data_IF_945983590653
#
_entry.id   IF_945983590653
#
_cell.length_a   1.000
_cell.length_b   1.000
_cell.length_c   1.000
_cell.angle_alpha   90.00
_cell.angle_beta   90.00
_cell.angle_gamma   90.00
#
_symmetry.space_group_name_H-M   'P 1'
#
loop_
_entity.id
_entity.type
_entity.pdbx_description
1 polymer ?
#
# COMPACT_ATOMS: atom_id res chain seq x y z
N UNK A 1 -24.86 5.70 -22.54
CA UNK A 1 -24.06 5.25 -21.80
C UNK A 1 -24.74 5.18 -20.59
N UNK A 2 -24.14 3.38 -19.85
CA UNK A 2 -25.02 3.02 -18.86
C UNK A 2 -23.66 3.04 -17.97
N UNK A 3 -23.94 2.23 -17.04
CA UNK A 3 -22.98 2.13 -15.81
C UNK A 3 -22.43 0.34 -16.12
N UNK A 4 -22.85 0.02 -16.75
CA UNK A 4 -22.87 -1.68 -17.41
C UNK A 4 -21.46 -1.09 -18.59
N UNK A 5 -21.89 -0.34 -19.33
CA UNK A 5 -20.66 0.05 -20.89
C UNK A 5 -19.61 0.49 -20.01
N UNK A 6 -19.46 1.75 -19.15
CA UNK A 6 -18.72 1.74 -18.30
C UNK A 6 -17.78 1.16 -17.35
N UNK A 7 -18.28 -0.02 -16.45
CA UNK A 7 -17.60 -1.14 -16.06
C UNK A 7 -16.61 -1.91 -16.53
N UNK A 8 -17.75 -2.25 -17.79
CA UNK A 8 -17.14 -3.08 -19.32
C UNK A 8 -16.03 -2.82 -19.95
N UNK A 9 -15.95 -1.27 -20.18
CA UNK A 9 -14.98 -0.62 -20.57
C UNK A 9 -13.55 -0.64 -19.63
N UNK A 10 -13.86 -0.36 -18.67
CA UNK A 10 -12.83 0.15 -17.43
C UNK A 10 -12.25 -1.70 -17.24
N UNK A 11 -13.01 -2.65 -16.95
CA UNK A 11 -12.94 -3.89 -17.06
C UNK A 11 -11.71 -4.67 -18.29
N UNK A 12 -12.01 -4.05 -19.53
CA UNK A 12 -11.41 -4.40 -20.63
C UNK A 12 -10.14 -3.46 -20.80
N UNK A 13 -10.11 -2.49 -20.20
CA UNK A 13 -8.87 -1.58 -20.02
C UNK A 13 -7.62 -2.11 -18.90
N UNK A 14 -7.93 -2.74 -17.55
CA UNK A 14 -7.10 -3.11 -16.31
C UNK A 14 -6.59 -4.12 -16.64
N UNK A 15 -7.07 -5.07 -17.28
CA UNK A 15 -7.41 -6.63 -17.50
C UNK A 15 -6.08 -6.64 -18.93
N UNK A 16 -6.28 -5.53 -20.14
CA UNK A 16 -5.44 -5.50 -20.93
C UNK A 16 -5.62 -6.89 -21.73
N UNK A 17 -6.53 -7.86 -21.65
CA UNK A 17 -6.86 -8.73 -22.75
C UNK A 17 -8.36 -9.02 -22.63
N UNK A 18 -8.99 -9.51 -23.79
CA UNK A 18 -10.31 -9.49 -23.67
C UNK A 18 -10.83 -11.13 -23.72
N UNK A 19 -9.56 -11.76 -23.56
CA UNK A 19 -10.56 -13.17 -23.22
C UNK A 19 -10.95 -12.87 -21.67
N UNK A 20 -9.75 -12.47 -21.02
CA UNK A 20 -9.65 -12.44 -19.25
C UNK A 20 -10.90 -11.74 -19.20
N UNK A 21 -11.04 -10.55 -19.53
CA UNK A 21 -12.08 -9.55 -19.60
C UNK A 21 -13.45 -10.29 -19.79
N UNK A 22 -13.32 -10.77 -20.93
CA UNK A 22 -14.46 -11.69 -20.95
C UNK A 22 -15.01 -12.41 -19.96
N UNK A 23 -14.50 -13.38 -19.29
CA UNK A 23 -14.54 -14.32 -18.35
C UNK A 23 -14.93 -13.55 -17.15
N UNK A 24 -13.76 -12.36 -16.63
CA UNK A 24 -14.40 -11.41 -15.62
C UNK A 24 -15.94 -10.84 -15.31
N UNK A 25 -16.20 -10.67 -16.70
CA UNK A 25 -16.95 -10.22 -16.96
C UNK A 25 -18.31 -10.90 -17.55
N UNK A 26 -18.54 -12.20 -17.49
CA UNK A 26 -18.98 -13.77 -17.28
C UNK A 26 -19.72 -14.11 -18.89
N UNK A 27 -19.35 -13.09 -19.87
CA UNK A 27 -19.89 -13.20 -21.00
C UNK A 27 -18.37 -13.46 -22.09
N UNK A 28 -19.53 -14.25 -23.11
CA UNK A 28 -18.18 -14.33 -23.89
C UNK A 28 -17.57 -13.56 -25.29
N UNK A 29 -16.27 -13.70 -25.32
CA UNK A 29 -15.38 -13.03 -26.21
C UNK A 29 -16.37 -12.79 -27.29
N UNK A 30 -16.78 -13.06 -28.05
CA UNK A 30 -16.88 -12.63 -29.47
C UNK A 30 -18.69 -11.12 -28.88
N UNK A 31 -19.51 -11.63 -27.60
CA UNK A 31 -20.40 -10.50 -27.14
C UNK A 31 -19.13 -9.33 -26.52
N UNK A 32 -17.76 -9.75 -25.81
CA UNK A 32 -17.08 -8.39 -25.54
C UNK A 32 -17.21 -7.45 -26.63
N UNK A 33 -16.49 -8.39 -27.66
CA UNK A 33 -16.26 -7.70 -29.14
C UNK A 33 -16.94 -7.03 -29.58
N UNK A 34 -18.52 -7.41 -29.25
CA UNK A 34 -19.45 -6.74 -30.23
C UNK A 34 -19.26 -5.38 -29.01
N UNK A 35 -19.87 -5.39 -27.69
CA UNK A 35 -19.97 -4.31 -27.32
C UNK A 35 -19.08 -3.18 -27.24
N UNK A 36 -17.58 -3.62 -27.31
CA UNK A 36 -16.38 -2.35 -27.55
C UNK A 36 -16.54 -1.47 -29.04
N UNK A 37 -16.90 -2.39 -29.98
CA UNK A 37 -17.26 -1.78 -31.18
C UNK A 37 -18.45 -0.98 -30.87
N UNK A 38 -19.59 -1.41 -30.48
CA UNK A 38 -20.98 -0.33 -30.60
C UNK A 38 -20.80 0.61 -29.53
N UNK A 39 -19.77 0.59 -28.15
CA UNK A 39 -19.29 1.10 -27.82
C UNK A 39 -18.53 3.03 -28.38
N UNK A 40 -17.65 1.92 -29.44
CA UNK A 40 -16.38 3.03 -29.98
C UNK A 40 -17.41 3.66 -31.30
N UNK A 41 -18.58 2.82 -32.03
CA UNK A 41 -19.33 3.39 -32.33
C UNK A 41 -20.05 4.61 -32.02
N UNK A 42 -20.58 4.43 -30.66
CA UNK A 42 -21.56 5.66 -30.56
C UNK A 42 -20.65 6.61 -29.59
N UNK A 43 -19.64 6.69 -29.50
CA UNK A 43 -18.57 7.69 -28.74
C UNK A 43 -17.78 8.60 -30.19
N UNK A 44 -18.05 7.66 -30.77
CA UNK A 44 -17.79 8.28 -32.84
C UNK A 44 -15.84 8.07 -33.05
N UNK A 45 -15.32 7.41 -31.53
CA UNK A 45 -14.01 7.25 -31.76
C UNK A 45 -13.35 5.93 -31.41
N UNK A 46 -12.02 5.40 -32.16
CA UNK A 46 -11.52 4.38 -31.75
C UNK A 46 -10.96 4.49 -30.09
N UNK A 47 -10.86 3.97 -29.19
CA UNK A 47 -10.82 3.97 -28.08
C UNK A 47 -9.43 3.15 -27.52
N UNK A 48 -10.04 1.89 -28.31
CA UNK A 48 -8.52 0.67 -28.23
C UNK A 48 -7.90 0.38 -29.17
N UNK A 49 -6.64 0.24 -28.97
CA UNK A 49 -5.32 -0.42 -29.72
C UNK A 49 -5.55 -1.85 -29.71
N UNK A 50 -5.62 -2.89 -30.03
CA UNK A 50 -5.64 -4.17 -30.27
C UNK A 50 -4.18 -4.32 -30.72
N UNK A 51 -3.14 -4.96 -29.47
CA UNK A 51 -1.92 -5.45 -30.17
C UNK A 51 -1.76 -6.91 -30.12
N UNK A 52 -0.37 -7.17 -30.55
CA UNK A 52 0.09 -8.98 -30.46
C UNK A 52 0.61 -8.95 -28.87
N UNK A 53 0.77 -7.64 -28.03
CA UNK A 53 1.16 -7.98 -26.47
C UNK A 53 -0.39 -8.01 -26.00
N UNK A 54 -1.44 -7.29 -26.39
CA UNK A 54 -3.00 -7.37 -25.57
C UNK A 54 -3.55 -5.79 -26.13
N UNK A 55 -4.54 -5.24 -25.52
CA UNK A 55 -4.79 -4.09 -25.71
C UNK A 55 -4.38 -2.74 -24.80
N UNK A 56 -4.27 -1.90 -25.71
CA UNK A 56 -3.68 -0.54 -24.98
C UNK A 56 -4.85 0.49 -25.40
N UNK A 57 -4.79 1.71 -24.71
CA UNK A 57 -5.82 2.65 -25.17
C UNK A 57 -4.97 3.64 -26.14
N UNK A 58 -6.13 4.15 -26.87
CA UNK A 58 -5.79 5.42 -27.75
C UNK A 58 -5.70 6.87 -26.98
N UNK A 59 -5.22 7.85 -26.91
CA UNK A 59 -5.16 9.14 -26.33
C UNK A 59 -6.99 9.55 -26.35
N UNK A 60 -7.69 9.13 -26.84
CA UNK A 60 -9.13 9.34 -26.95
C UNK A 60 -9.96 8.18 -25.96
N UNK A 61 -8.72 7.03 -25.43
CA UNK A 61 -9.46 5.98 -24.91
C UNK A 61 -8.76 6.24 -23.51
N UNK A 62 -8.12 6.93 -23.41
CA UNK A 62 -7.33 7.75 -22.03
C UNK A 62 -8.59 8.44 -21.49
N UNK A 63 -8.71 9.46 -22.22
CA UNK A 63 -10.15 10.70 -21.94
C UNK A 63 -11.25 9.62 -21.64
N UNK A 64 -11.71 8.48 -21.81
CA UNK A 64 -12.83 8.10 -21.71
C UNK A 64 -12.90 6.89 -20.92
N UNK A 65 -11.51 6.45 -20.06
CA UNK A 65 -11.16 5.90 -19.55
C UNK A 65 -11.13 6.17 -17.95
N UNK A 66 -11.01 7.76 -17.69
CA UNK A 66 -10.72 8.80 -16.64
C UNK A 66 -12.18 8.99 -16.25
N UNK A 67 -12.47 9.52 -17.48
CA UNK A 67 -14.26 9.71 -17.51
C UNK A 67 -15.02 8.34 -16.96
N UNK A 68 -15.05 7.45 -17.10
CA UNK A 68 -16.00 6.01 -17.22
C UNK A 68 -15.54 5.67 -15.41
N UNK A 69 -14.06 6.27 -15.06
CA UNK A 69 -13.90 6.26 -13.55
C UNK A 69 -14.62 6.93 -12.71
N UNK A 70 -14.45 8.09 -13.22
CA UNK A 70 -15.28 9.49 -12.73
C UNK A 70 -16.70 9.05 -12.49
N UNK A 71 -17.45 8.40 -13.41
CA UNK A 71 -18.91 8.36 -13.59
C UNK A 71 -19.58 7.19 -12.35
N UNK A 72 -17.96 6.25 -12.29
CA UNK A 72 -18.24 5.05 -11.80
C UNK A 72 -18.41 5.60 -10.34
N UNK A 73 -17.51 6.30 -9.90
CA UNK A 73 -16.95 6.95 -8.41
C UNK A 73 -18.73 7.69 -7.84
N UNK A 74 -18.56 8.98 -8.88
CA UNK A 74 -19.75 9.72 -8.59
C UNK A 74 -21.13 8.77 -8.54
N UNK A 75 -21.25 7.97 -9.25
CA UNK A 75 -22.87 6.80 -8.97
C UNK A 75 -22.92 6.08 -7.67
N UNK A 76 -21.35 5.45 -7.27
CA UNK A 76 -20.89 5.21 -5.71
C UNK A 76 -21.25 5.69 -5.03
N UNK A 77 -20.77 7.07 -4.81
CA UNK A 77 -21.01 8.41 -4.26
C UNK A 77 -22.80 8.35 -3.82
N UNK A 78 -23.29 8.45 -4.93
CA UNK A 78 -25.14 9.20 -4.59
C UNK A 78 -25.60 7.75 -4.00
N UNK A 79 -25.38 6.71 -4.28
CA UNK A 79 -25.67 5.30 -3.73
C UNK A 79 -25.36 5.61 -2.17
N UNK A 80 -24.23 5.52 -1.79
CA UNK A 80 -23.76 5.77 -0.52
C UNK A 80 -24.97 7.45 0.28
N UNK A 81 -24.77 7.88 -1.07
CA UNK A 81 -25.71 9.54 -0.42
C UNK A 81 -27.37 9.07 0.26
N UNK A 82 -27.78 8.35 -0.30
CA UNK A 82 -29.10 7.79 -0.15
C UNK A 82 -29.20 6.20 0.94
N UNK A 83 -28.13 6.07 0.61
CA UNK A 83 -28.62 4.73 1.98
C UNK A 83 -28.28 5.55 3.43
N UNK A 84 -27.27 6.50 3.58
CA UNK A 84 -26.90 7.48 4.89
C UNK A 84 -28.33 7.96 4.94
N UNK A 85 -29.21 7.81 4.48
CA UNK A 85 -30.51 9.10 5.24
C UNK A 85 -31.18 7.51 6.07
N UNK A 86 -30.43 6.55 6.46
CA UNK A 86 -31.27 5.80 7.22
C UNK A 86 -30.58 5.65 8.91
N UNK A 87 -29.98 6.12 8.74
CA UNK A 87 -29.59 6.47 10.44
C UNK A 87 -28.11 5.63 10.64
N UNK A 88 -28.02 4.64 9.48
CA UNK A 88 -26.62 3.78 10.01
C UNK A 88 -26.01 4.02 9.39
N UNK A 89 -24.16 3.66 9.27
CA UNK A 89 -23.43 4.00 9.00
C UNK A 89 -22.66 2.61 8.16
N UNK A 90 -22.90 2.61 7.17
CA UNK A 90 -22.79 1.44 5.57
C UNK A 90 -22.44 1.88 4.99
N UNK A 91 -22.23 0.93 4.03
CA UNK A 91 -21.47 1.29 2.49
C UNK A 91 -20.21 0.29 2.18
N UNK A 92 -19.51 1.02 0.75
CA UNK A 92 -18.32 0.10 0.57
C UNK A 92 -17.18 1.45 1.07
N UNK A 93 -16.14 0.86 1.65
CA UNK A 93 -15.05 1.56 2.07
C UNK A 93 -13.85 0.61 1.61
N UNK A 94 -13.62 1.16 0.25
CA UNK A 94 -12.39 0.88 -0.43
C UNK A 94 -10.78 0.91 -0.24
N UNK A 95 -10.26 0.54 0.38
CA UNK A 95 -8.60 0.90 1.05
C UNK A 95 -7.53 0.50 0.13
N UNK A 96 -6.68 1.12 0.05
CA UNK A 96 -5.25 0.87 -0.58
C UNK A 96 -4.01 0.77 0.99
N UNK A 97 -3.35 0.26 0.56
CA UNK A 97 -2.72 0.03 2.36
C UNK A 97 -1.12 -0.68 1.28
N UNK A 98 0.26 -0.05 2.21
CA UNK A 98 1.35 -0.64 1.95
C UNK A 98 1.23 -2.18 2.72
N UNK A 99 2.05 -2.72 2.06
CA UNK A 99 2.39 -4.27 2.28
C UNK A 99 2.32 -4.46 4.15
N UNK A 100 3.57 -3.75 4.19
CA UNK A 100 3.92 -3.90 5.43
C UNK A 100 3.06 -3.13 6.70
N UNK A 101 2.55 -1.91 6.03
CA UNK A 101 1.13 -1.65 6.90
C UNK A 101 -0.29 -2.54 7.20
N UNK A 102 -0.43 -2.93 5.88
CA UNK A 102 -1.43 -4.32 5.90
C UNK A 102 -1.48 -5.22 6.63
N UNK A 103 0.06 -5.97 7.10
CA UNK A 103 0.38 -6.94 7.71
C UNK A 103 0.54 -6.83 9.09
N UNK A 104 1.07 -5.55 9.67
CA UNK A 104 1.05 -5.55 10.72
C UNK A 104 0.13 -4.14 11.80
N UNK A 105 -0.44 -3.58 10.91
CA UNK A 105 -1.11 -2.40 11.49
C UNK A 105 -2.49 -2.90 11.20
N UNK A 106 -3.03 -2.87 10.18
CA UNK A 106 -3.98 -2.72 9.56
C UNK A 106 -5.15 -3.59 10.06
N UNK A 107 -4.57 -4.74 10.45
CA UNK A 107 -5.49 -5.99 10.91
C UNK A 107 -6.11 -5.98 12.53
N UNK A 108 -5.59 -4.95 13.05
CA UNK A 108 -5.90 -4.42 14.59
C UNK A 108 -6.96 -3.62 14.39
N UNK A 109 -6.48 -2.48 13.68
CA UNK A 109 -7.40 -1.30 13.10
C UNK A 109 -8.74 -1.86 12.42
N UNK A 110 -8.66 -2.57 11.60
CA UNK A 110 -10.06 -2.95 10.94
C UNK A 110 -11.00 -3.71 11.85
N UNK A 111 -10.26 -4.79 12.70
CA UNK A 111 -11.46 -5.76 13.74
C UNK A 111 -11.93 -4.82 14.66
N UNK A 112 -11.36 -3.64 15.09
CA UNK A 112 -11.82 -2.46 16.29
C UNK A 112 -12.73 -1.79 15.49
N UNK A 113 -12.39 -1.63 14.09
CA UNK A 113 -13.78 -0.73 13.50
C UNK A 113 -14.75 -1.75 12.93
N UNK A 114 -14.36 -2.51 12.35
CA UNK A 114 -15.60 -3.79 12.33
C UNK A 114 -16.83 -4.09 13.53
N UNK A 115 -16.06 -4.05 14.91
CA UNK A 115 -16.89 -4.28 16.08
C UNK A 115 -17.84 -3.10 16.06
N UNK A 116 -17.41 -2.18 15.90
CA UNK A 116 -18.45 -0.51 15.93
C UNK A 116 -19.21 -0.33 14.74
N UNK A 117 -18.92 -0.83 13.36
CA UNK A 117 -19.55 -0.68 12.63
C UNK A 117 -19.40 -1.93 11.45
N UNK A 118 -20.35 -2.54 11.68
CA UNK A 118 -20.47 -3.92 10.69
C UNK A 118 -21.09 -4.41 9.76
N UNK A 119 -22.13 -3.08 9.33
CA UNK A 119 -22.53 -2.97 8.44
C UNK A 119 -21.61 -2.24 7.12
N UNK A 120 -20.17 -2.16 7.53
CA UNK A 120 -19.65 -1.54 6.36
C UNK A 120 -19.00 -2.16 5.81
N UNK A 121 -19.10 -2.65 4.63
CA UNK A 121 -17.89 -3.57 3.47
C UNK A 121 -16.91 -3.26 2.95
N UNK A 122 -15.71 -3.62 3.37
CA UNK A 122 -14.62 -3.21 3.90
C UNK A 122 -13.70 -4.10 2.35
N UNK A 123 -13.15 -3.35 1.78
CA UNK A 123 -12.30 -3.74 0.33
C UNK A 123 -11.06 -3.34 0.52
N UNK A 124 -9.55 -4.42 0.57
CA UNK A 124 -8.67 -4.14 0.65
C UNK A 124 -7.38 -4.50 -0.29
N UNK A 125 -6.89 -3.20 -0.81
CA UNK A 125 -5.68 -3.62 -1.97
C UNK A 125 -4.34 -3.52 -1.49
N UNK A 126 -3.16 -4.53 -1.36
CA UNK A 126 -2.00 -4.26 -0.82
C UNK A 126 -0.91 -4.06 -2.38
N UNK A 127 -0.26 -3.23 -1.77
CA UNK A 127 0.74 -2.76 -2.81
C UNK A 127 1.92 -2.36 -2.55
N UNK A 128 3.42 -2.19 -2.67
CA UNK A 128 4.10 -1.24 -2.83
C UNK A 128 3.93 0.23 -2.51
N UNK A 129 4.22 1.16 -1.63
CA UNK A 129 3.53 2.09 -1.17
C UNK A 129 3.81 3.39 -2.54
N UNK A 130 4.76 3.65 -3.89
CA UNK A 130 3.96 4.32 -4.74
C UNK A 130 3.25 3.49 -5.69
N UNK A 131 3.03 2.04 -5.76
CA UNK A 131 1.60 1.80 -6.27
C UNK A 131 0.40 2.16 -5.60
N UNK A 132 0.44 2.29 -4.24
CA UNK A 132 -0.68 2.78 -3.45
C UNK A 132 -1.26 3.67 -3.98
N UNK A 133 0.17 5.17 -4.18
CA UNK A 133 0.06 6.51 -4.13
C UNK A 133 -0.68 6.60 -5.86
N UNK A 134 -0.13 5.52 -6.70
CA UNK A 134 -0.64 5.40 -8.01
C UNK A 134 -2.16 5.13 -7.41
N UNK A 135 -2.91 4.43 -6.82
CA UNK A 135 -4.17 3.73 -7.20
C UNK A 135 -5.00 4.79 -6.78
N UNK A 136 -4.09 5.36 -5.51
CA UNK A 136 -5.06 6.61 -4.98
C UNK A 136 -5.59 7.61 -5.89
N UNK A 137 -4.49 8.53 -6.55
CA UNK A 137 -4.63 9.43 -7.59
C UNK A 137 -5.41 9.12 -8.92
N UNK A 138 -5.34 7.70 -9.43
CA UNK A 138 -6.61 7.23 -10.16
C UNK A 138 -7.64 6.49 -9.29
N UNK A 139 -8.26 7.42 -8.22
CA UNK A 139 -9.32 6.94 -7.81
C UNK A 139 -9.54 5.62 -7.41
N UNK A 140 -8.71 4.55 -7.56
CA UNK A 140 -9.05 2.94 -7.49
C UNK A 140 -9.43 2.66 -5.74
N UNK A 141 -9.36 3.48 -5.12
CA UNK A 141 -9.33 3.65 -3.40
C UNK A 141 -9.79 4.54 -2.69
N UNK A 142 -10.74 5.09 -1.77
CA UNK A 142 -11.35 5.89 -1.41
C UNK A 142 -10.22 6.72 0.02
N UNK A 143 -9.16 5.41 1.15
CA UNK A 143 -8.11 5.91 1.66
C UNK A 143 -6.93 4.64 0.92
N UNK A 144 -5.81 5.93 1.60
CA UNK A 144 -4.80 5.11 1.23
C UNK A 144 -3.99 5.10 2.73
N UNK A 145 -3.17 3.83 2.94
CA UNK A 145 -2.12 4.19 3.89
C UNK A 145 -0.69 4.08 3.24
N UNK A 146 -0.11 5.09 2.69
CA UNK A 146 1.50 5.03 1.90
C UNK A 146 2.38 5.15 3.15
N UNK A 147 3.26 5.04 2.79
CA UNK A 147 4.78 4.65 3.53
C UNK A 147 5.84 5.71 2.74
N UNK A 148 6.33 6.87 3.48
CA UNK A 148 7.35 7.41 2.81
C UNK A 148 6.88 9.01 2.32
N UNK A 149 7.29 9.70 1.75
CA UNK A 149 7.61 10.69 1.02
C UNK A 149 7.03 10.81 0.07
N UNK A 150 5.96 10.44 -0.66
CA UNK A 150 5.59 10.55 -1.46
C UNK A 150 4.47 11.88 -1.64
N UNK A 151 4.53 12.37 -2.67
CA UNK A 151 3.58 13.70 -3.44
C UNK A 151 1.96 12.79 -3.39
N UNK A 152 0.81 13.53 -2.98
CA UNK A 152 -0.65 12.83 -3.13
C UNK A 152 -1.13 14.28 -3.68
N UNK A 153 -2.35 13.63 -4.14
CA UNK A 153 -3.49 14.70 -4.95
C UNK A 153 -4.31 14.71 -4.11
N UNK A 154 -4.26 14.78 -2.65
CA UNK A 154 -4.56 14.96 -1.74
C UNK A 154 -4.62 15.06 -0.36
N UNK A 155 -5.31 15.26 0.63
CA UNK A 155 -5.09 15.47 2.22
C UNK A 155 -4.19 14.10 2.82
N UNK A 156 -2.98 14.73 3.12
CA UNK A 156 -2.75 13.40 3.79
C UNK A 156 -1.78 13.98 4.90
N UNK A 157 -2.15 13.07 6.33
CA UNK A 157 -2.03 13.33 7.28
C UNK A 157 -0.81 11.95 8.07
N UNK A 158 0.20 12.42 8.62
CA UNK A 158 1.07 11.31 9.20
C UNK A 158 0.32 10.98 10.41
N UNK A 159 -0.02 9.57 10.58
CA UNK A 159 -0.46 8.36 11.42
C UNK A 159 0.65 8.37 12.64
N UNK A 160 1.97 7.72 11.88
CA UNK A 160 2.79 7.79 13.08
C UNK A 160 4.03 7.55 12.02
N UNK A 161 5.15 7.75 13.03
CA UNK A 161 6.95 7.68 12.77
C UNK A 161 7.51 6.29 13.13
N UNK A 162 7.85 5.73 12.53
CA UNK A 162 8.72 4.26 13.45
C UNK A 162 10.48 4.60 12.79
N UNK A 163 11.29 4.35 13.38
CA UNK A 163 12.73 4.31 13.09
C UNK A 163 12.92 2.89 12.01
N UNK A 164 14.03 3.07 11.14
CA UNK A 164 14.81 1.71 10.38
C UNK A 164 15.21 1.29 12.01
N UNK A 165 15.64 -0.13 11.66
CA UNK A 165 16.29 -1.36 12.75
C UNK A 165 17.09 -1.97 12.26
N UNK A 166 18.36 -1.79 12.80
CA UNK A 166 19.88 -2.69 12.86
C UNK A 166 18.74 -4.08 13.76
N UNK A 167 19.06 -5.24 12.64
CA UNK A 167 18.53 -6.16 13.16
C UNK A 167 19.49 -7.44 13.16
N UNK A 168 19.85 -8.52 14.11
CA UNK A 168 20.89 -9.23 14.17
C UNK A 168 20.56 -10.25 15.70
N UNK A 169 21.12 -11.63 15.48
CA UNK A 169 20.97 -12.66 15.99
C UNK A 169 21.92 -12.78 17.21
N UNK A 170 23.33 -12.58 16.81
CA UNK A 170 24.34 -12.80 17.09
C UNK A 170 25.02 -11.06 17.75
N UNK A 171 24.80 -10.68 18.99
CA UNK A 171 26.00 -9.57 19.25
C UNK A 171 27.42 -9.64 19.05
N UNK A 172 26.86 -9.00 17.86
CA UNK A 172 28.43 -7.94 17.17
C UNK A 172 28.73 -6.68 17.29
N UNK A 173 29.84 -5.95 17.08
CA UNK A 173 29.80 -4.67 16.89
C UNK A 173 29.45 -4.48 16.02
N UNK A 174 28.86 -3.39 15.90
CA UNK A 174 28.03 -2.74 14.64
C UNK A 174 28.85 -2.41 13.34
N UNK A 175 30.26 -1.98 13.49
CA UNK A 175 31.43 -2.12 12.86
C UNK A 175 31.77 -3.06 12.27
N UNK A 176 31.72 -4.31 13.06
CA UNK A 176 31.61 -5.96 12.18
C UNK A 176 31.17 -6.36 11.30
N UNK A 177 29.46 -5.86 11.77
CA UNK A 177 28.56 -6.08 10.42
C UNK A 177 29.26 -6.39 8.96
N UNK A 178 29.81 -5.25 8.16
CA UNK A 178 30.35 -5.32 6.90
C UNK A 178 30.44 -6.94 6.91
N UNK A 179 31.48 -7.70 7.61
CA UNK A 179 31.93 -8.62 7.66
C UNK A 179 30.79 -10.30 7.66
N UNK A 180 29.59 -9.78 8.27
CA UNK A 180 28.87 -10.63 8.28
C UNK A 180 27.55 -10.77 6.99
N UNK A 181 27.15 -11.90 6.84
CA UNK A 181 26.28 -11.89 5.89
C UNK A 181 25.11 -10.81 5.95
N UNK A 182 24.70 -10.45 5.06
CA UNK A 182 23.31 -9.39 4.60
C UNK A 182 22.86 -9.80 4.14
N UNK A 183 21.21 -10.30 4.59
CA UNK A 183 19.73 -10.45 3.86
C UNK A 183 19.33 -9.20 3.54
N UNK A 184 19.22 -9.02 1.93
CA UNK A 184 18.35 -8.80 1.34
C UNK A 184 17.12 -8.48 1.18
N UNK A 185 15.89 -7.61 1.18
CA UNK A 185 14.50 -8.23 0.85
C UNK A 185 13.96 -7.03 -0.27
N UNK A 186 13.19 -7.52 -0.58
CA UNK A 186 12.36 -6.58 -2.12
C UNK A 186 11.71 -5.72 -1.08
N UNK A 187 12.20 -4.53 -1.05
CA UNK A 187 10.95 -3.55 -0.66
C UNK A 187 11.16 -1.93 -1.64
N UNK A 188 10.43 -0.76 -1.71
CA UNK A 188 10.06 0.38 -2.31
C UNK A 188 12.05 1.04 -2.23
N UNK A 189 12.13 1.57 -3.65
CA UNK A 189 13.34 2.23 -3.73
C UNK A 189 13.73 2.91 -2.92
N UNK A 190 12.95 4.09 -2.49
CA UNK A 190 13.09 4.82 -1.09
C UNK A 190 13.90 4.15 0.05
N UNK A 191 13.23 3.44 0.43
CA UNK A 191 13.93 2.31 1.96
C UNK A 191 15.67 1.74 1.21
N UNK A 192 14.96 1.15 0.08
CA UNK A 192 16.79 0.40 -0.72
C UNK A 192 17.90 1.55 -0.19
N UNK A 193 17.51 2.88 -1.27
CA UNK A 193 18.22 4.15 -0.95
C UNK A 193 18.71 4.48 0.54
N UNK A 194 18.01 4.49 1.45
CA UNK A 194 18.18 4.80 2.80
C UNK A 194 19.15 3.57 3.57
N UNK A 195 18.84 2.44 3.03
CA UNK A 195 19.85 1.14 3.68
C UNK A 195 21.11 0.94 3.00
N UNK A 196 20.96 1.74 1.51
CA UNK A 196 22.38 1.56 0.84
C UNK A 196 23.43 2.69 1.55
N UNK A 197 22.72 4.01 1.65
CA UNK A 197 23.31 5.26 2.30
C UNK A 197 23.84 5.03 3.58
N UNK A 198 23.04 4.63 4.65
CA UNK A 198 23.14 4.58 5.64
C UNK A 198 24.77 3.50 5.76
N UNK A 199 24.46 2.23 5.05
CA UNK A 199 26.06 1.03 5.00
C UNK A 199 27.22 1.99 4.41
N UNK A 200 27.11 2.67 3.28
CA UNK A 200 27.85 3.96 2.93
C UNK A 200 28.36 4.80 4.01
N UNK A 201 27.83 5.12 4.59
CA UNK A 201 28.12 6.10 6.14
C UNK A 201 28.67 5.23 7.20
N UNK A 202 28.41 4.27 7.17
CA UNK A 202 28.54 3.27 8.58
C UNK A 202 30.34 2.15 8.34
N UNK A 203 30.12 2.05 6.90
CA UNK A 203 30.84 0.63 6.96
C UNK A 203 32.19 1.43 5.66
N UNK A 204 33.16 0.61 5.67
CA UNK A 204 34.56 0.78 4.71
C UNK A 204 34.05 0.15 3.19
N UNK A 205 33.12 -0.80 3.16
CA UNK A 205 32.81 -1.99 2.29
C UNK A 205 31.58 -1.75 2.18
N UNK A 206 30.76 -2.28 1.03
CA UNK A 206 29.07 -2.76 0.56
C UNK A 206 29.31 -3.87 1.72
N UNK A 207 28.08 -3.90 2.74
CA UNK A 207 27.83 -5.65 2.85
C UNK A 207 27.73 -6.60 2.06
N UNK A 208 28.44 -8.00 2.54
CA UNK A 208 28.38 -9.17 1.50
C UNK A 208 27.13 -9.51 1.70
N UNK A 209 25.79 -9.20 0.40
CA UNK A 209 24.75 -9.53 0.70
C UNK A 209 24.99 -11.61 0.03
N UNK A 210 24.44 -11.94 0.88
CA UNK A 210 24.37 -13.52 1.36
C UNK A 210 22.92 -14.08 0.70
N UNK A 211 21.75 -13.26 0.99
CA UNK A 211 20.54 -13.63 0.53
C UNK A 211 19.60 -12.45 -0.09
N UNK A 212 19.17 -12.87 -0.94
CA UNK A 212 17.89 -12.15 -1.38
C UNK A 212 16.44 -13.04 -1.27
N UNK A 213 15.93 -12.24 -0.69
CA UNK A 213 14.24 -12.86 -0.40
C UNK A 213 13.37 -11.60 -0.88
N UNK A 214 11.94 -12.41 -1.15
CA UNK A 214 11.53 -11.20 -1.82
C UNK A 214 9.53 -10.62 -0.69
N UNK A 215 10.46 -10.94 0.67
CA UNK A 215 9.27 -9.66 1.96
C UNK A 215 10.45 -9.77 2.97
N UNK A 216 10.20 -8.68 3.53
CA UNK A 216 10.61 -8.48 5.24
C UNK A 216 10.06 -9.03 6.28
N UNK A 217 8.76 -9.95 6.20
CA UNK A 217 8.88 -11.47 7.00
C UNK A 217 9.69 -11.87 6.75
N UNK A 218 9.89 -12.57 5.68
CA UNK A 218 10.86 -13.34 5.52
C UNK A 218 11.84 -13.03 6.03
N UNK A 219 12.89 -12.15 5.25
CA UNK A 219 13.89 -11.73 5.97
C UNK A 219 14.11 -11.60 7.09
N UNK A 220 13.34 -11.09 8.29
CA UNK A 220 12.87 -11.22 9.64
C UNK A 220 13.21 -12.67 10.30
N UNK A 221 13.03 -13.98 9.68
CA UNK A 221 12.46 -14.98 9.91
C UNK A 221 14.18 -15.57 10.04
N UNK A 222 14.42 -15.34 8.70
CA UNK A 222 16.23 -15.54 8.15
C UNK A 222 16.92 -14.85 9.44
N UNK A 223 16.80 -13.83 9.91
CA UNK A 223 17.69 -13.08 10.88
C UNK A 223 17.46 -13.66 12.20
N UNK A 224 16.62 -14.00 12.28
CA UNK A 224 16.12 -14.83 13.66
C UNK A 224 16.36 -16.49 13.64
N UNK A 225 16.83 -17.35 12.32
CA UNK A 225 17.40 -18.10 12.07
C UNK A 225 19.52 -18.16 12.28
N UNK A 226 19.65 -16.67 12.60
CA UNK A 226 21.23 -16.63 12.47
C UNK A 226 21.78 -16.62 10.88
N UNK A 227 21.04 -16.30 10.04
CA UNK A 227 21.65 -16.89 8.94
C UNK A 227 22.34 -15.70 8.22
N UNK A 228 22.15 -14.45 8.76
CA UNK A 228 22.75 -13.10 9.00
C UNK A 228 22.28 -11.72 9.25
N UNK A 229 22.31 -10.26 9.11
CA UNK A 229 21.83 -9.52 9.64
C UNK A 229 20.88 -8.65 8.60
N UNK A 230 20.02 -7.75 8.82
CA UNK A 230 19.59 -6.87 7.93
C UNK A 230 19.30 -5.25 8.72
N UNK A 231 18.26 -4.21 7.74
CA UNK A 231 17.87 -3.31 8.53
C UNK A 231 16.04 -3.21 8.14
N UNK A 232 15.31 -3.77 9.05
CA UNK A 232 14.28 -3.71 9.18
C UNK A 232 13.38 -1.82 9.37
N UNK A 233 12.45 -1.81 9.30
CA UNK A 233 11.17 -0.96 9.85
C UNK A 233 10.93 -1.30 11.49
N UNK A 234 10.87 -0.40 11.97
CA UNK A 234 9.80 -1.26 13.39
C UNK A 234 9.11 -1.68 13.60
N UNK A 235 8.23 -1.38 12.39
CA UNK A 235 7.03 -2.33 12.01
C UNK A 235 7.05 -3.79 11.53
N UNK A 236 7.99 -3.98 10.48
CA UNK A 236 8.68 -5.00 10.36
C UNK A 236 9.34 -5.92 11.20
N UNK A 237 9.26 -5.36 12.46
CA UNK A 237 9.69 -6.35 13.75
C UNK A 237 8.64 -7.16 14.10
N UNK A 238 7.37 -7.05 13.71
CA UNK A 238 5.98 -7.49 14.36
C UNK A 238 6.22 -8.11 15.89
N UNK A 239 5.27 -8.97 15.91
CA UNK A 239 5.49 -9.65 17.22
C UNK A 239 7.00 -10.34 17.90
N UNK A 240 7.87 -10.03 17.16
CA UNK A 240 9.23 -10.01 17.66
C UNK A 240 9.91 -9.26 18.81
N UNK A 241 8.85 -8.85 19.84
CA UNK A 241 9.19 -8.55 20.63
C UNK A 241 10.24 -9.21 21.83
N UNK A 242 10.94 -10.67 21.02
CA UNK A 242 11.25 -11.78 21.29
C UNK A 242 12.65 -11.36 21.65
N UNK A 243 12.71 -11.98 22.89
CA UNK A 243 14.30 -11.63 23.56
C UNK A 243 15.59 -12.51 22.25
N UNK A 244 15.09 -12.60 21.29
CA UNK A 244 16.13 -13.82 20.32
C UNK A 244 16.77 -13.39 19.08
N UNK A 245 16.69 -11.78 19.36
CA UNK A 245 17.53 -11.19 18.50
C UNK A 245 17.93 -9.60 18.76
N UNK A 246 19.05 -8.77 18.62
CA UNK A 246 19.15 -7.66 18.75
C UNK A 246 18.72 -6.31 17.90
N UNK A 247 18.16 -5.67 18.21
CA UNK A 247 17.45 -4.62 17.71
C UNK A 247 17.87 -3.19 18.05
N UNK A 248 18.39 -2.44 17.02
CA UNK A 248 19.02 -1.69 17.45
C UNK A 248 18.18 -0.54 16.40
N UNK A 249 18.21 0.86 16.79
CA UNK A 249 17.41 2.22 15.89
C UNK A 249 18.79 2.33 15.23
N UNK A 250 18.59 2.61 13.34
CA UNK A 250 19.23 3.42 13.03
C UNK A 250 19.28 4.79 13.19
N UNK A 251 21.00 5.54 13.25
CA UNK A 251 20.75 6.94 13.53
C UNK A 251 21.82 7.25 12.50
N UNK A 252 21.73 8.50 11.93
CA UNK A 252 22.21 9.53 11.45
C UNK A 252 24.01 9.44 11.95
N UNK A 253 24.96 10.17 11.57
CA UNK A 253 26.37 10.72 11.83
C UNK A 253 25.61 11.82 12.84
N UNK A 254 24.51 12.43 13.12
CA UNK A 254 24.40 13.83 13.98
C UNK A 254 23.61 13.01 15.39
N UNK A 255 23.25 11.72 15.43
CA UNK A 255 22.87 10.89 16.45
C UNK A 255 21.03 10.84 16.28
N UNK A 256 20.81 11.54 14.98
CA UNK A 256 18.88 11.32 15.17
C UNK A 256 19.00 9.95 14.30
N UNK A 257 17.40 9.82 15.02
CA UNK A 257 16.53 8.26 14.22
C UNK A 257 16.51 8.54 12.57
N UNK A 258 17.07 7.79 11.73
CA UNK A 258 16.54 7.49 10.74
C UNK A 258 15.01 6.83 10.63
N UNK A 259 13.94 7.68 10.28
CA UNK A 259 13.00 7.10 10.54
C UNK A 259 11.69 7.37 9.57
N UNK A 260 10.54 6.60 9.21
CA UNK A 260 9.79 6.22 7.93
C UNK A 260 8.09 7.06 8.67
N UNK A 261 8.05 7.54 7.83
CA UNK A 261 6.42 8.06 8.01
C UNK A 261 5.57 7.02 7.26
N UNK A 262 4.21 6.81 8.20
CA UNK A 262 3.30 6.29 7.42
C UNK A 262 1.84 7.55 7.40
N UNK A 263 1.22 7.39 6.12
CA UNK A 263 0.64 8.54 6.02
C UNK A 263 -0.83 7.95 5.66
N UNK A 264 -2.27 8.63 6.47
CA UNK A 264 -3.07 8.12 5.89
C UNK A 264 -3.73 9.63 5.17
N UNK A 265 -4.19 8.92 3.59
CA UNK A 265 -4.31 9.42 2.32
C UNK A 265 -6.13 9.68 1.91
N UNK A 266 -6.21 10.67 1.84
CA UNK A 266 -7.93 10.27 1.15
C UNK A 266 -8.30 12.02 0.56
N UNK A 267 -9.26 12.00 -0.73
CA UNK A 267 -9.74 13.20 -0.83
C UNK A 267 -11.27 14.12 -0.17
N UNK A 268 -11.06 15.52 -0.40
CA UNK A 268 -11.76 16.00 0.48
C UNK A 268 -13.69 15.45 -0.14
N UNK A 269 -13.66 15.12 -1.36
CA UNK A 269 -14.57 14.19 -1.86
C UNK A 269 -15.34 12.95 -1.43
N UNK A 270 -14.07 12.03 -1.61
CA UNK A 270 -14.09 11.19 -0.56
C UNK A 270 -14.80 10.81 0.46
N UNK A 271 -14.24 11.80 2.09
CA UNK A 271 -14.07 12.27 3.36
C UNK A 271 -16.04 12.65 3.28
N UNK A 272 -16.64 13.06 2.01
CA UNK A 272 -17.81 13.47 2.26
C UNK A 272 -18.60 11.94 2.77
N UNK A 273 -18.50 10.95 2.39
CA UNK A 273 -18.97 9.51 2.40
C UNK A 273 -19.38 9.45 3.56
N UNK A 274 -20.49 9.13 4.24
CA UNK A 274 -20.44 8.46 5.71
C UNK A 274 -19.60 7.34 6.14
N UNK A 275 -19.37 6.43 5.50
CA UNK A 275 -18.34 5.05 5.46
C UNK A 275 -17.16 5.79 6.18
N UNK A 276 -16.85 6.69 4.57
CA UNK A 276 -15.29 7.12 4.74
C UNK A 276 -14.65 7.83 5.71
N UNK A 277 -15.91 9.06 6.02
CA UNK A 277 -15.99 10.11 7.47
C UNK A 277 -15.57 9.18 8.55
N UNK A 278 -16.68 8.13 8.95
CA UNK A 278 -16.39 8.13 10.01
C UNK A 278 -15.24 6.85 10.36
N UNK A 279 -14.59 6.28 9.20
CA UNK A 279 -13.33 5.38 8.76
C UNK A 279 -12.34 6.48 9.38
N UNK A 280 -12.32 7.28 8.74
CA UNK A 280 -10.86 8.32 9.25
C UNK A 280 -10.83 9.29 10.00
N UNK A 281 -12.09 9.41 11.00
CA UNK A 281 -12.11 9.83 12.00
C UNK A 281 -12.21 8.51 13.50
N UNK A 282 -12.04 7.60 13.10
CA UNK A 282 -12.04 6.37 14.02
C UNK A 282 -10.06 6.36 13.62
N UNK A 283 -9.88 6.44 12.64
CA UNK A 283 -8.60 6.05 12.82
C UNK A 283 -7.73 7.17 13.44
N UNK A 284 -8.27 8.71 13.13
CA UNK A 284 -7.66 9.62 13.50
C UNK A 284 -7.23 9.26 15.22
N UNK A 285 -8.39 8.77 15.58
CA UNK A 285 -8.73 8.52 17.44
C UNK A 285 -7.85 6.94 18.04
N UNK A 286 -7.72 6.25 16.95
CA UNK A 286 -7.31 4.74 17.36
C UNK A 286 -5.76 5.50 17.69
N UNK A 287 -5.37 6.00 16.51
CA UNK A 287 -3.39 5.99 16.51
C UNK A 287 -3.68 7.31 17.60
N UNK A 288 -4.35 7.81 17.72
CA UNK A 288 -4.02 8.89 19.37
C UNK A 288 -3.97 8.15 20.53
N UNK A 289 -4.81 7.19 20.64
CA UNK A 289 -4.46 6.08 21.84
C UNK A 289 -3.54 5.14 21.74
N UNK A 290 -3.22 4.59 20.48
CA UNK A 290 -2.13 3.83 20.83
C UNK A 290 -0.45 4.29 20.23
N UNK A 291 -0.02 3.61 21.11
CA UNK A 291 1.70 4.22 20.50
C UNK A 291 2.62 2.58 19.86
N UNK A 292 2.82 3.40 18.86
CA UNK A 292 3.08 2.29 17.73
C UNK A 292 5.01 1.46 18.52
N UNK A 293 5.55 2.66 19.08
CA UNK A 293 7.08 2.11 18.98
C UNK A 293 6.54 2.50 20.31
N UNK A 294 7.47 1.54 20.81
CA UNK A 294 8.01 0.78 22.10
C UNK A 294 9.56 0.93 22.58
N UNK A 295 10.29 1.82 22.83
CA UNK A 295 11.44 1.83 22.82
C UNK A 295 12.30 1.02 23.96
N UNK A 296 11.41 0.03 24.47
CA UNK A 296 11.86 -0.65 25.72
C UNK A 296 12.73 -2.23 25.23
N UNK A 297 12.25 -2.09 23.80
CA UNK A 297 12.97 -3.37 23.03
C UNK A 297 14.50 -3.19 22.05
N UNK A 298 14.84 -2.30 22.15
CA UNK A 298 15.85 -1.48 21.24
C UNK A 298 16.88 -1.99 22.71
N UNK A 299 18.21 -3.09 21.97
CA UNK A 299 19.26 -3.25 22.66
C UNK A 299 20.26 -3.16 21.79
N UNK A 300 21.12 -1.59 22.41
CA UNK A 300 22.16 -1.31 21.62
C UNK A 300 23.41 -2.16 22.07
N UNK A 301 23.95 -2.42 21.36
CA UNK A 301 25.64 -3.01 21.74
C UNK A 301 26.11 -1.88 22.50
N UNK A 302 26.50 -2.33 24.15
CA UNK A 302 27.24 -1.09 24.98
C UNK A 302 28.77 -1.33 24.90
N UNK A 303 29.21 -0.87 24.26
CA UNK A 303 31.00 -0.85 24.25
C UNK A 303 31.70 -0.99 25.69
#
# INVERSE_FOLDING_TARGET
>A
MDDKEWRTFVTVVDEGNITKSAEKLFISQPALSYRLRHLEDSVGYSLLLRTTEGITLTPQGEIYYDYCKRMLRDKESLEHALTSSTGKIQGTLKIASSINFADYELPALLKSFREQYPDVHIQVKTAFSHQVVKMFNTGDCMVAFARGGYEVSGNSELLLEEPYCLVYKELVPPESLEKVPFIRYQTDASVANIIEKWCAEHFEAPPIVAMDVNSMSTCRHFVRAGLGWSILTYMGLGSCKDKDIYVSPLRSKDGTYITRDTNMVYTKESADLIAVKTFIEYVRDYYKKHTVVDDSIFREYRS
#
